data_IF_919259846748
#
_entry.id   IF_919259846748
#
_cell.length_a   1.000
_cell.length_b   1.000
_cell.length_c   1.000
_cell.angle_alpha   90.00
_cell.angle_beta   90.00
_cell.angle_gamma   90.00
#
_symmetry.space_group_name_H-M   'P 1'
#
loop_
_entity.id
_entity.type
_entity.pdbx_description
1 polymer ?
#
# COMPACT_ATOMS: atom_id res chain seq x y z
N UNK A 1 -8.01 -5.49 -16.02
CA UNK A 1 -7.02 -6.15 -15.22
C UNK A 1 -6.99 -6.83 -14.53
N UNK A 2 -6.27 -7.95 -14.21
CA UNK A 2 -6.28 -9.48 -13.23
C UNK A 2 -6.85 -8.64 -12.63
N UNK A 3 -7.10 -7.71 -12.13
CA UNK A 3 -8.01 -7.20 -10.47
C UNK A 3 -9.33 -6.74 -10.91
N UNK A 4 -9.64 -7.31 -12.37
CA UNK A 4 -11.21 -6.99 -13.24
C UNK A 4 -11.60 -8.27 -13.63
N UNK A 5 -11.10 -9.37 -13.42
CA UNK A 5 -11.74 -10.62 -14.29
C UNK A 5 -13.60 -10.51 -13.97
N UNK A 6 -14.14 -10.61 -14.84
CA UNK A 6 -15.34 -10.83 -14.78
C UNK A 6 -15.96 -12.27 -14.47
N UNK A 7 -15.33 -13.23 -14.56
CA UNK A 7 -15.43 -14.68 -14.58
C UNK A 7 -16.48 -15.47 -13.09
N UNK A 8 -16.93 -14.72 -12.34
CA UNK A 8 -17.07 -15.15 -10.83
C UNK A 8 -18.77 -14.74 -10.49
N UNK A 9 -19.68 -15.06 -10.98
CA UNK A 9 -21.50 -14.91 -10.61
C UNK A 9 -21.11 -15.16 -9.50
N UNK A 10 -21.28 -14.42 -7.85
CA UNK A 10 -20.66 -14.11 -6.94
C UNK A 10 -22.38 -13.95 -6.77
N UNK A 11 -23.03 -14.24 -5.42
CA UNK A 11 -24.24 -14.19 -4.70
C UNK A 11 -24.18 -12.74 -4.13
N UNK A 12 -22.55 -12.29 -4.06
CA UNK A 12 -22.34 -10.99 -3.42
C UNK A 12 -21.98 -9.93 -4.98
N UNK A 13 -22.69 -8.89 -4.69
CA UNK A 13 -22.29 -7.75 -5.59
C UNK A 13 -21.15 -7.53 -5.44
N UNK A 14 -20.47 -6.77 -6.27
CA UNK A 14 -19.30 -6.30 -5.82
C UNK A 14 -19.03 -5.26 -4.92
N UNK A 15 -19.88 -4.21 -5.12
CA UNK A 15 -20.23 -2.83 -3.80
C UNK A 15 -20.79 -3.61 -2.48
N UNK A 16 -20.81 -4.92 -1.89
CA UNK A 16 -21.40 -5.37 -0.79
C UNK A 16 -22.29 -4.48 -0.49
N UNK A 17 -23.05 -4.40 -1.38
CA UNK A 17 -24.45 -3.79 -1.01
C UNK A 17 -25.19 -4.89 -0.46
N UNK A 18 -26.30 -4.30 0.41
CA UNK A 18 -28.07 -5.33 0.80
C UNK A 18 -28.29 -6.08 -0.09
N UNK A 19 -28.52 -7.28 -0.91
CA UNK A 19 -29.94 -7.43 -1.69
C UNK A 19 -30.79 -8.03 -1.02
N UNK A 20 -31.13 -8.06 0.21
CA UNK A 20 -32.37 -8.65 0.81
C UNK A 20 -32.20 -7.80 2.21
N UNK A 21 -33.59 -7.18 2.94
CA UNK A 21 -33.76 -7.30 4.42
C UNK A 21 -33.52 -8.21 4.68
N UNK A 22 -32.68 -8.54 4.77
CA UNK A 22 -32.17 -10.02 6.06
C UNK A 22 -31.36 -9.90 7.19
N UNK A 23 -31.51 -9.54 8.30
CA UNK A 23 -30.30 -9.57 9.28
C UNK A 23 -29.07 -10.04 9.29
N UNK A 24 -29.26 -11.44 8.45
CA UNK A 24 -27.87 -12.35 8.93
C UNK A 24 -27.09 -12.16 7.64
N UNK A 25 -27.45 -11.49 6.39
CA UNK A 25 -26.87 -10.88 5.12
C UNK A 25 -26.45 -9.37 5.40
N UNK A 26 -27.10 -8.92 6.41
CA UNK A 26 -26.45 -7.32 6.77
C UNK A 26 -25.36 -7.59 7.23
N UNK A 27 -25.28 -8.62 8.46
CA UNK A 27 -23.75 -9.13 9.72
C UNK A 27 -23.02 -9.10 8.49
N UNK A 28 -23.23 -10.23 7.55
CA UNK A 28 -22.31 -10.87 6.85
C UNK A 28 -21.55 -9.83 6.02
N UNK A 29 -22.14 -9.19 5.21
CA UNK A 29 -21.74 -8.01 4.07
C UNK A 29 -21.34 -7.13 5.30
N UNK A 30 -21.57 -6.94 6.32
CA UNK A 30 -20.84 -5.85 7.38
C UNK A 30 -19.54 -6.20 7.72
N UNK A 31 -19.20 -7.80 8.03
CA UNK A 31 -18.07 -8.58 8.39
C UNK A 31 -17.02 -8.33 6.78
N UNK A 32 -17.49 -8.46 5.81
CA UNK A 32 -16.87 -8.24 4.10
C UNK A 32 -16.48 -6.83 4.17
N UNK A 33 -17.27 -6.00 4.44
CA UNK A 33 -16.51 -4.42 4.17
C UNK A 33 -15.70 -4.19 5.28
N UNK A 34 -15.93 -4.67 6.26
CA UNK A 34 -14.36 -5.06 7.34
C UNK A 34 -13.48 -5.45 7.12
N UNK A 35 -13.71 -6.83 6.44
CA UNK A 35 -12.53 -7.39 5.84
C UNK A 35 -11.48 -6.28 4.71
N UNK A 36 -12.08 -5.94 4.19
CA UNK A 36 -11.85 -4.76 2.89
C UNK A 36 -10.36 -3.95 3.07
N UNK A 37 -10.63 -3.70 4.91
CA UNK A 37 -9.78 -2.84 5.43
C UNK A 37 -8.08 -3.60 5.58
N UNK A 38 -8.68 -4.87 5.90
CA UNK A 38 -7.26 -5.96 5.90
C UNK A 38 -6.48 -5.91 4.86
N UNK A 39 -7.14 -6.29 3.06
CA UNK A 39 -6.55 -6.14 1.72
C UNK A 39 -6.36 -5.28 1.26
N UNK A 40 -6.75 -3.80 1.58
CA UNK A 40 -6.78 -2.61 0.59
C UNK A 40 -5.15 -2.69 0.19
N UNK A 41 -4.38 -2.44 1.32
CA UNK A 41 -3.04 -2.15 0.99
C UNK A 41 -2.65 -3.01 -0.51
N UNK A 42 -3.03 -4.23 -0.17
CA UNK A 42 -2.30 -5.30 -0.68
C UNK A 42 -2.95 -4.93 -2.62
N UNK A 43 -4.70 -5.09 -2.67
CA UNK A 43 -5.06 -4.87 -3.84
C UNK A 43 -4.49 -3.02 -4.46
N UNK A 44 -4.64 -2.50 -3.74
CA UNK A 44 -4.18 -1.02 -4.64
C UNK A 44 -2.36 -1.19 -4.78
N UNK A 45 -1.39 -2.16 -4.26
CA UNK A 45 -0.10 -1.89 -4.60
C UNK A 45 -0.34 -3.07 -5.77
N UNK A 46 -1.07 -4.38 -6.14
CA UNK A 46 -1.49 -4.67 -7.71
C UNK A 46 -2.21 -3.93 -8.17
N UNK A 47 -3.36 -3.21 -8.18
CA UNK A 47 -3.25 -2.26 -9.33
C UNK A 47 -2.19 -1.06 -9.35
N UNK A 48 -1.72 -1.10 -8.69
CA UNK A 48 -0.51 0.16 -8.95
C UNK A 48 0.84 -0.57 -9.86
N UNK A 49 1.27 -1.83 -9.71
CA UNK A 49 2.07 -2.56 -10.35
C UNK A 49 1.53 -3.17 -11.75
N UNK A 50 -0.14 -3.20 -12.03
CA UNK A 50 -0.71 -3.34 -13.18
C UNK A 50 -0.55 -2.09 -13.80
N UNK A 51 -0.19 -0.51 -13.27
CA UNK A 51 -0.41 0.48 -14.36
C UNK A 51 1.14 0.97 -14.56
N UNK A 52 1.83 0.18 -13.86
CA UNK A 52 3.40 0.57 -13.77
C UNK A 52 4.24 -0.36 -14.65
N UNK A 53 3.93 -1.81 -14.14
CA UNK A 53 5.14 -3.23 -14.62
C UNK A 53 4.62 -3.51 -15.92
N UNK A 54 4.58 -3.27 -17.28
CA UNK A 54 4.39 -4.04 -18.25
C UNK A 54 4.86 -5.66 -17.87
N UNK A 55 3.74 -6.52 -18.25
CA UNK A 55 3.72 -7.96 -17.83
C UNK A 55 3.53 -8.32 -16.67
N UNK A 56 2.87 -7.66 -15.67
CA UNK A 56 3.47 -8.13 -14.42
C UNK A 56 2.73 -9.64 -13.79
N UNK A 57 1.61 -9.73 -14.47
CA UNK A 57 1.30 -10.87 -14.32
C UNK A 57 2.25 -12.27 -15.27
N UNK A 58 3.59 -12.00 -15.43
CA UNK A 58 4.53 -12.87 -15.69
C UNK A 58 6.32 -12.77 -14.83
N UNK A 59 6.00 -11.84 -14.00
CA UNK A 59 6.79 -11.67 -13.07
C UNK A 59 7.45 -12.85 -12.07
N UNK A 60 8.80 -13.18 -11.82
CA UNK A 60 8.50 -14.00 -11.05
C UNK A 60 9.37 -13.50 -9.60
N UNK A 61 9.53 -12.40 -9.70
CA UNK A 61 9.93 -11.40 -8.08
C UNK A 61 9.52 -10.46 -8.52
N UNK A 62 9.54 -9.72 -7.55
CA UNK A 62 8.68 -8.41 -7.31
C UNK A 62 9.11 -8.05 -5.78
N UNK A 63 10.29 -6.44 -5.51
CA UNK A 63 10.54 -5.75 -4.97
C UNK A 63 9.71 -4.32 -4.39
N UNK A 64 9.19 -4.41 -3.73
CA UNK A 64 8.36 -3.24 -2.95
C UNK A 64 8.94 -2.43 -1.82
N UNK A 65 9.16 -1.52 -1.83
CA UNK A 65 9.46 -0.32 -0.71
C UNK A 65 8.09 0.33 0.06
N UNK A 66 8.02 -0.21 1.46
CA UNK A 66 6.82 0.94 1.92
C UNK A 66 7.44 1.75 2.61
N UNK A 67 7.33 2.99 2.30
CA UNK A 67 7.78 4.15 2.42
C UNK A 67 7.21 5.06 3.55
N UNK A 68 7.31 5.50 4.36
CA UNK A 68 6.79 5.93 5.87
C UNK A 68 6.27 5.03 6.45
N UNK A 69 6.07 3.67 6.43
CA UNK A 69 5.64 2.39 7.10
C UNK A 69 5.25 2.70 8.58
N UNK A 70 4.66 2.30 9.06
CA UNK A 70 4.23 2.63 10.42
C UNK A 70 2.84 1.58 10.67
N UNK A 71 2.45 1.48 11.67
CA UNK A 71 1.59 0.77 12.35
C UNK A 71 0.84 -0.11 11.63
N UNK A 72 -0.08 1.03 10.73
CA UNK A 72 -0.98 0.16 9.32
C UNK A 72 -0.29 -1.00 8.88
N UNK A 73 0.41 -0.44 8.37
CA UNK A 73 1.38 -0.97 7.37
C UNK A 73 1.61 -2.11 7.54
N UNK A 74 2.51 -2.29 9.11
CA UNK A 74 3.00 -3.79 9.68
C UNK A 74 1.27 -4.42 10.22
N UNK A 75 0.28 -4.06 10.52
CA UNK A 75 -1.15 -4.69 11.18
C UNK A 75 -1.25 -5.70 9.69
N UNK A 76 -0.74 -4.94 8.56
CA UNK A 76 -1.14 -5.58 6.76
C UNK A 76 -0.27 -6.49 6.61
N UNK A 77 1.17 -7.26 7.40
CA UNK A 77 1.97 -7.67 6.82
C UNK A 77 1.17 -9.48 6.86
N UNK A 78 0.22 -10.13 7.44
CA UNK A 78 -0.05 -11.08 6.93
C UNK A 78 -0.59 -11.18 5.54
N UNK A 79 -1.15 -10.02 5.14
CA UNK A 79 -2.16 -10.40 4.06
C UNK A 79 -1.28 -10.11 2.56
N UNK A 80 0.06 -9.80 2.68
CA UNK A 80 1.30 -9.67 1.64
C UNK A 80 1.02 -10.99 1.09
N UNK A 81 0.37 -12.26 1.57
CA UNK A 81 0.39 -13.34 0.50
C UNK A 81 -0.58 -13.38 -0.64
N UNK A 82 -1.43 -12.69 -0.36
CA UNK A 82 -2.34 -12.23 -1.30
C UNK A 82 -1.53 -12.05 -2.92
N UNK A 83 -0.66 -11.03 -2.76
CA UNK A 83 -0.17 -10.93 -3.97
C UNK A 83 0.78 -12.51 -4.83
N UNK A 84 1.06 -13.59 -3.80
CA UNK A 84 1.59 -14.59 -4.52
C UNK A 84 0.43 -15.18 -4.85
N UNK A 85 -0.93 -15.25 -4.35
CA UNK A 85 -2.20 -15.53 -4.90
C UNK A 85 -2.67 -14.98 -6.35
N UNK A 86 -2.71 -13.80 -6.16
CA UNK A 86 -3.52 -12.70 -7.23
C UNK A 86 -2.51 -12.70 -8.70
N UNK A 87 -0.99 -13.10 -8.12
CA UNK A 87 -0.09 -13.30 -9.35
C UNK A 87 0.67 -14.23 -9.84
N UNK A 88 0.22 -15.10 -10.52
CA UNK A 88 0.54 -16.76 -9.98
C UNK A 88 1.99 -17.23 -10.47
N UNK A 89 2.75 -16.32 -11.60
CA UNK A 89 4.04 -16.15 -11.71
C UNK A 89 4.74 -16.25 -10.60
N UNK A 90 4.70 -15.38 -9.60
CA UNK A 90 5.30 -14.60 -8.51
C UNK A 90 5.73 -15.77 -7.43
N UNK A 91 7.42 -15.96 -7.11
CA UNK A 91 7.55 -16.94 -6.98
C UNK A 91 8.25 -15.85 -5.12
N UNK A 92 9.31 -15.32 -5.75
CA UNK A 92 9.31 -14.13 -4.57
C UNK A 92 9.19 -13.14 -4.51
N UNK A 93 8.31 -12.31 -3.35
CA UNK A 93 7.78 -10.80 -3.03
C UNK A 93 9.00 -10.38 -1.88
N UNK A 94 9.89 -9.19 -2.16
CA UNK A 94 10.85 -8.56 -1.30
C UNK A 94 9.96 -7.26 -0.87
N UNK A 95 9.78 -7.08 0.35
CA UNK A 95 8.96 -6.17 1.25
C UNK A 95 10.14 -5.98 2.11
N UNK A 96 10.53 -4.08 1.64
CA UNK A 96 11.65 -2.69 2.55
C UNK A 96 10.09 -1.99 3.10
N UNK A 97 10.06 -2.01 4.42
CA UNK A 97 9.34 -1.45 5.08
C UNK A 97 10.51 -0.15 6.16
N UNK A 98 10.25 0.92 5.79
CA UNK A 98 11.13 1.93 5.46
C UNK A 98 10.18 2.84 6.38
N UNK A 99 10.99 3.74 7.05
CA UNK A 99 10.11 4.84 8.03
C UNK A 99 10.50 5.24 9.72
N UNK A 100 10.61 6.33 9.92
CA UNK A 100 10.53 6.79 11.49
C UNK A 100 10.17 6.08 12.14
N UNK A 101 8.99 5.51 12.27
CA UNK A 101 8.07 4.84 13.34
C UNK A 101 8.13 3.00 12.86
N UNK A 102 8.92 2.68 12.51
CA UNK A 102 9.82 1.15 12.28
C UNK A 102 9.89 0.42 13.20
N UNK A 103 9.12 0.13 14.16
CA UNK A 103 9.13 -0.57 15.26
C UNK A 103 9.57 -2.55 15.14
N UNK A 104 9.27 -2.82 14.33
CA UNK A 104 9.96 -4.04 13.65
C UNK A 104 11.00 -4.90 14.26
N UNK A 105 11.79 -5.64 14.77
CA UNK A 105 13.10 -6.34 14.76
C UNK A 105 14.20 -5.31 15.47
N UNK A 106 14.22 -3.84 16.00
CA UNK A 106 14.76 -3.82 16.75
C UNK A 106 14.96 -4.04 18.36
N UNK A 107 15.81 -4.82 18.56
CA UNK A 107 16.34 -5.46 20.01
C UNK A 107 16.91 -4.72 20.62
N UNK A 108 17.91 -4.32 19.53
CA UNK A 108 19.36 -3.70 20.02
C UNK A 108 20.10 -2.40 19.83
N UNK A 109 18.67 -1.80 18.94
CA UNK A 109 19.15 -0.57 18.70
C UNK A 109 20.10 -0.14 17.74
N UNK A 110 20.42 -1.23 16.62
CA UNK A 110 21.20 -0.87 15.62
C UNK A 110 20.39 -1.09 14.25
N UNK A 111 20.40 0.14 13.62
CA UNK A 111 20.15 0.03 11.90
C UNK A 111 20.32 -1.46 11.38
N UNK A 112 19.78 -2.41 12.10
CA UNK A 112 20.33 -4.07 10.93
C UNK A 112 18.66 -4.22 10.53
N UNK A 113 19.05 -4.90 9.17
CA UNK A 113 18.18 -5.18 8.63
C UNK A 113 17.48 -6.62 8.51
N UNK A 114 17.19 -7.21 9.62
CA UNK A 114 17.07 -8.89 9.80
C UNK A 114 16.16 -8.88 8.94
N UNK A 115 16.70 -10.41 7.87
CA UNK A 115 15.19 -10.58 6.85
C UNK A 115 14.29 -11.52 7.72
N UNK A 116 13.27 -11.00 7.64
CA UNK A 116 12.27 -12.25 7.97
C UNK A 116 11.45 -12.88 7.05
N UNK A 117 11.47 -14.14 7.32
CA UNK A 117 10.68 -14.87 6.41
C UNK A 117 8.97 -14.66 6.75
N UNK A 118 7.88 -14.12 5.68
CA UNK A 118 6.59 -14.74 6.55
C UNK A 118 6.16 -16.04 5.72
N UNK A 119 5.26 -16.37 7.26
CA UNK A 119 4.91 -18.05 6.75
C UNK A 119 3.61 -17.95 6.29
N UNK A 120 3.84 -18.38 4.96
CA UNK A 120 2.96 -18.29 3.50
C UNK A 120 2.21 -19.92 3.86
N UNK A 121 1.15 -19.65 3.26
CA UNK A 121 0.35 -20.62 3.45
C UNK A 121 1.13 -22.52 2.64
N UNK A 122 0.17 -23.22 2.76
CA UNK A 122 0.38 -25.11 2.60
C UNK A 122 1.17 -24.98 0.90
N UNK A 123 0.44 -24.44 0.03
CA UNK A 123 0.20 -24.19 -1.39
C UNK A 123 1.34 -23.70 -1.45
N UNK A 124 1.39 -22.18 -1.50
CA UNK A 124 2.38 -21.13 -1.65
C UNK A 124 4.14 -22.09 -1.31
N UNK A 125 3.78 -22.44 0.12
CA UNK A 125 4.90 -23.08 0.76
C UNK A 125 5.63 -24.49 -0.07
N UNK A 126 4.66 -25.11 -0.75
CA UNK A 126 4.74 -26.60 -1.19
C UNK A 126 5.34 -25.86 -2.85
N UNK A 127 4.92 -25.04 -3.63
CA UNK A 127 5.21 -24.32 -4.58
C UNK A 127 6.42 -23.32 -4.32
N UNK A 128 7.41 -23.43 -3.67
CA UNK A 128 8.41 -22.69 -3.40
C UNK A 128 8.54 -21.42 -3.00
N UNK A 129 7.04 -20.75 -2.89
CA UNK A 129 6.70 -19.62 -3.23
C UNK A 129 7.28 -18.64 -1.47
N UNK A 130 7.50 -17.46 -1.37
CA UNK A 130 8.24 -16.70 -0.38
C UNK A 130 7.86 -14.90 -0.29
N UNK A 131 7.55 -14.81 0.92
CA UNK A 131 7.50 -12.95 1.32
C UNK A 131 8.52 -13.16 2.14
N UNK A 132 10.07 -12.16 1.94
CA UNK A 132 10.77 -11.91 2.51
C UNK A 132 10.60 -10.09 3.06
N UNK A 133 10.74 -10.19 4.41
CA UNK A 133 10.55 -8.75 5.09
C UNK A 133 12.11 -8.38 5.48
N UNK A 134 12.16 -6.96 5.34
CA UNK A 134 13.45 -6.32 5.73
C UNK A 134 12.90 -5.00 6.12
N UNK A 135 13.09 -4.64 7.15
CA UNK A 135 12.64 -3.31 8.07
C UNK A 135 13.86 -2.02 7.78
N UNK A 136 13.82 -0.86 8.00
CA UNK A 136 14.95 -0.34 8.15
C UNK A 136 13.94 1.45 8.73
N UNK A 137 14.79 1.28 9.87
CA UNK A 137 14.30 2.67 10.69
C UNK A 137 14.98 4.27 10.28
N UNK A 138 14.05 5.30 10.14
CA UNK A 138 14.61 6.55 9.58
C UNK A 138 13.74 7.05 8.63
N UNK A 139 14.32 8.19 7.84
CA UNK A 139 13.80 8.94 6.47
C UNK A 139 14.08 8.08 5.67
N UNK A 140 13.45 7.77 4.51
CA UNK A 140 13.58 7.56 3.16
C UNK A 140 14.55 7.36 2.28
N UNK A 141 14.64 9.56 2.67
CA UNK A 141 16.17 9.88 1.77
C UNK A 141 17.12 9.47 2.31
N UNK A 142 17.56 8.80 3.31
CA UNK A 142 18.89 8.17 3.77
C UNK A 142 18.85 6.64 3.60
N UNK A 143 17.80 6.06 4.14
CA UNK A 143 17.77 4.58 3.55
C UNK A 143 18.26 4.70 2.20
N UNK A 144 18.16 4.85 0.83
CA UNK A 144 18.56 5.29 -0.23
C UNK A 144 20.00 4.94 -0.58
N UNK A 145 20.43 5.85 0.35
CA UNK A 145 22.15 6.56 0.49
C UNK A 145 23.10 5.44 0.96
N UNK A 146 22.34 4.04 1.80
CA UNK A 146 22.82 2.86 2.19
C UNK A 146 23.27 1.79 1.51
N UNK A 147 24.59 0.77 2.08
CA UNK A 147 24.29 -0.39 1.47
C UNK A 147 23.23 -1.52 1.25
N UNK A 148 22.23 -1.06 1.79
CA UNK A 148 20.90 -1.89 1.85
C UNK A 148 20.48 -2.05 1.14
N UNK A 149 20.13 -1.24 0.35
CA UNK A 149 19.57 -0.13 -0.51
C UNK A 149 19.39 -0.93 -1.80
N UNK A 150 18.38 -1.35 -2.14
CA UNK A 150 18.04 -1.89 -3.47
C UNK A 150 17.23 -1.48 -3.93
N UNK A 151 17.22 -0.83 -5.43
CA UNK A 151 16.51 -0.38 -6.49
C UNK A 151 14.87 -1.32 -6.06
N UNK A 152 13.65 -0.48 -5.54
CA UNK A 152 12.37 -1.58 -5.89
C UNK A 152 11.82 -1.29 -7.46
N UNK A 153 10.78 -2.52 -7.56
CA UNK A 153 10.17 -2.46 -8.20
C UNK A 153 9.23 -1.27 -8.62
N UNK A 154 8.36 -1.12 -7.29
CA UNK A 154 7.15 0.14 -6.76
C UNK A 154 7.88 0.65 -5.76
N UNK A 155 7.78 1.95 -5.32
CA UNK A 155 7.38 2.44 -3.58
C UNK A 155 6.05 2.47 -3.56
N UNK A 156 5.87 2.68 -2.17
CA UNK A 156 4.67 2.94 -1.95
C UNK A 156 4.60 3.45 -0.41
N UNK A 157 3.82 4.89 -0.51
CA UNK A 157 3.82 5.75 0.48
C UNK A 157 2.32 5.80 1.43
N UNK A 158 1.58 4.90 2.01
CA UNK A 158 0.31 4.97 2.16
C UNK A 158 0.11 6.07 3.43
N UNK A 159 -0.90 6.73 3.13
CA UNK A 159 -1.61 8.02 3.74
C UNK A 159 -0.32 8.77 4.40
N UNK A 160 0.52 8.92 3.47
CA UNK A 160 1.72 9.27 4.22
C UNK A 160 1.16 11.21 4.29
N UNK A 161 0.19 12.15 3.98
CA UNK A 161 0.05 13.36 4.69
C UNK A 161 0.88 14.23 4.28
N UNK A 162 2.03 14.15 3.80
CA UNK A 162 3.55 14.62 3.41
C UNK A 162 3.13 16.45 3.19
N UNK A 163 1.51 16.65 2.41
CA UNK A 163 1.29 17.84 2.55
C UNK A 163 0.52 19.01 3.81
N UNK A 164 0.53 18.34 4.41
CA UNK A 164 -0.07 18.77 5.99
C UNK A 164 0.54 18.11 7.01
N UNK A 165 1.25 16.85 7.30
CA UNK A 165 1.72 16.27 8.33
C UNK A 165 3.11 16.58 8.29
N UNK A 166 3.94 17.46 9.47
CA UNK A 166 5.19 16.94 9.27
C UNK A 166 6.01 16.92 7.33
N UNK A 167 5.63 18.00 6.97
CA UNK A 167 5.94 18.46 6.13
C UNK A 167 7.43 19.02 5.94
N UNK A 168 8.42 19.25 7.06
CA UNK A 168 10.03 19.42 6.94
C UNK A 168 10.34 18.66 6.68
N UNK A 169 9.99 17.51 7.96
CA UNK A 169 10.24 15.81 7.68
C UNK A 169 10.72 15.08 6.44
N UNK A 170 9.09 15.16 5.76
CA UNK A 170 9.05 14.26 4.60
C UNK A 170 9.74 15.18 3.19
N UNK A 171 10.16 16.37 3.47
CA UNK A 171 10.12 17.31 2.13
C UNK A 171 11.62 17.01 1.28
N UNK A 172 12.77 16.27 2.50
CA UNK A 172 13.74 15.61 1.52
C UNK A 172 13.92 14.59 1.19
N UNK A 173 12.69 13.28 1.37
CA UNK A 173 12.11 12.28 1.17
C UNK A 173 11.50 13.14 -0.38
N UNK A 174 10.54 13.87 -0.44
CA UNK A 174 9.69 14.55 -1.57
C UNK A 174 10.69 14.69 -2.60
N UNK A 175 11.42 15.15 -2.27
CA UNK A 175 12.29 15.79 -3.14
C UNK A 175 13.75 14.64 -3.41
N UNK A 176 13.73 13.53 -3.31
CA UNK A 176 14.28 12.30 -3.59
C UNK A 176 13.96 11.64 -4.79
N UNK A 177 12.22 11.54 -4.31
CA UNK A 177 11.15 10.80 -4.74
C UNK A 177 11.28 11.40 -5.85
N UNK A 178 10.95 12.80 -6.42
CA UNK A 178 11.14 13.37 -7.92
C UNK A 178 12.09 12.91 -9.06
N UNK A 179 12.86 12.10 -8.06
CA UNK A 179 14.08 11.51 -9.53
C UNK A 179 14.40 9.99 -8.90
N UNK A 180 13.12 9.16 -8.16
CA UNK A 180 13.22 8.14 -8.29
C UNK A 180 13.74 7.21 -9.26
N UNK A 181 14.14 5.57 -9.18
CA UNK A 181 14.59 5.10 -10.28
C UNK A 181 13.04 4.24 -10.77
N UNK A 182 12.15 4.40 -9.70
CA UNK A 182 10.90 3.56 -9.62
C UNK A 182 9.81 4.48 -9.64
N UNK A 183 8.51 4.34 -10.03
CA UNK A 183 7.13 4.46 -9.69
C UNK A 183 6.73 4.48 -8.31
N UNK A 184 6.40 5.57 -7.63
CA UNK A 184 5.81 5.83 -6.38
C UNK A 184 3.98 5.53 -6.76
N UNK A 185 4.09 4.86 -5.33
CA UNK A 185 2.21 5.11 -5.32
C UNK A 185 1.91 5.44 -4.04
N UNK A 186 1.21 6.56 -3.83
CA UNK A 186 0.56 7.41 -2.88
C UNK A 186 -1.24 7.33 -2.25
N UNK A 187 -0.83 6.82 -1.45
CA UNK A 187 -2.50 6.61 -0.78
C UNK A 187 -2.74 8.04 -0.06
N UNK A 188 -4.61 8.37 -0.09
CA UNK A 188 -4.91 9.58 1.13
C UNK A 188 -6.28 9.41 1.73
N UNK A 189 -6.60 9.32 2.78
CA UNK A 189 -7.47 9.42 3.06
C UNK A 189 -8.78 10.63 2.39
N UNK A 190 -8.50 11.70 2.86
CA UNK A 190 -9.22 12.83 2.27
C UNK A 190 -8.48 13.61 0.89
N UNK A 191 -9.83 14.22 0.47
CA UNK A 191 -9.59 14.85 -0.87
C UNK A 191 -8.65 16.39 -0.84
N UNK A 192 -8.48 17.18 0.44
CA UNK A 192 -7.41 18.18 0.52
C UNK A 192 -6.12 17.77 0.57
N UNK A 193 -5.65 16.34 1.29
CA UNK A 193 -4.27 16.00 1.44
C UNK A 193 -4.05 15.87 0.00
N UNK A 194 -5.08 14.93 -0.89
CA UNK A 194 -4.24 14.87 -1.94
C UNK A 194 -3.97 16.53 -3.01
N UNK A 195 -5.06 17.23 -2.88
CA UNK A 195 -4.86 18.69 -3.48
C UNK A 195 -3.60 19.46 -2.91
N UNK A 196 -3.33 19.49 -1.78
CA UNK A 196 -1.83 19.71 -1.32
C UNK A 196 -0.63 19.20 -1.56
N UNK A 197 -1.01 17.74 -1.91
CA UNK A 197 -0.09 17.11 -2.48
C UNK A 197 0.07 16.83 -4.10
N UNK A 198 -0.60 17.20 -4.65
CA UNK A 198 -0.75 17.43 -6.20
C UNK A 198 0.05 19.18 -6.40
N UNK A 199 -0.40 19.93 -5.69
CA UNK A 199 0.52 21.43 -5.95
C UNK A 199 1.92 21.24 -6.02
N UNK A 200 2.12 20.43 -4.81
CA UNK A 200 4.12 20.00 -4.12
C UNK A 200 4.75 19.61 -5.82
N UNK A 201 3.53 18.49 -6.06
CA UNK A 201 4.22 17.72 -7.35
C UNK A 201 4.22 18.24 -8.40
N UNK A 202 3.32 19.18 -8.95
CA UNK A 202 3.48 20.02 -10.05
C UNK A 202 4.41 21.57 -9.66
N UNK A 203 4.84 21.94 -8.36
CA UNK A 203 5.69 22.73 -8.39
C UNK A 203 7.19 22.34 -8.28
N UNK A 204 7.05 21.09 -8.55
CA UNK A 204 8.32 20.42 -8.67
C UNK A 204 8.49 19.51 -9.90
N UNK A 205 7.36 20.01 -10.94
CA UNK A 205 7.53 19.37 -12.04
C UNK A 205 7.73 17.63 -12.30
N UNK A 206 7.01 17.16 -11.66
CA UNK A 206 6.68 15.55 -11.48
C UNK A 206 6.10 15.13 -12.57
N UNK A 207 6.03 14.41 -13.56
CA UNK A 207 5.34 13.27 -14.34
C UNK A 207 4.43 12.71 -13.48
N UNK A 208 3.02 12.38 -13.81
CA UNK A 208 2.16 11.72 -13.15
C UNK A 208 1.56 10.26 -13.95
N UNK A 209 2.24 9.40 -13.49
CA UNK A 209 2.11 8.07 -14.41
C UNK A 209 0.26 7.54 -14.57
N UNK A 210 -0.45 7.86 -13.02
CA UNK A 210 -2.09 8.01 -12.51
C UNK A 210 -1.90 9.50 -11.88
N UNK A 211 -3.12 10.24 -12.44
CA UNK A 211 -3.78 10.61 -11.48
C UNK A 211 -4.59 10.47 -10.76
N UNK A 212 -4.66 11.77 -9.51
CA UNK A 212 -5.17 11.15 -8.78
C UNK A 212 -7.00 10.83 -8.63
N UNK A 213 -7.95 10.05 -8.38
CA UNK A 213 -8.91 9.19 -8.42
C UNK A 213 -9.12 8.43 -7.04
N UNK A 214 -10.64 8.62 -7.30
CA UNK A 214 -10.78 6.97 -6.22
C UNK A 214 -10.67 5.74 -6.33
N UNK A 215 -9.67 5.34 -5.31
CA UNK A 215 -9.26 3.83 -5.54
C UNK A 215 -10.39 3.25 -5.19
N UNK A 216 -10.47 2.20 -6.66
CA UNK A 216 -11.67 1.47 -6.63
C UNK A 216 -11.26 -0.27 -5.54
N UNK A 217 -10.17 -0.14 -4.49
CA UNK A 217 -9.58 -0.87 -3.90
C UNK A 217 -9.59 -0.30 -2.34
N UNK A 218 -10.33 0.85 -2.27
CA UNK A 218 -10.30 1.25 -1.14
C UNK A 218 -10.88 0.44 -0.16
N UNK A 219 -10.76 0.75 1.36
CA UNK A 219 -11.61 0.05 2.41
C UNK A 219 -13.01 0.30 2.46
N UNK A 220 -13.77 -0.42 2.44
CA UNK A 220 -15.50 -0.38 2.42
C UNK A 220 -16.02 -0.09 4.14
N UNK A 221 -15.05 -0.30 5.11
CA UNK A 221 -15.52 -0.08 6.24
C UNK A 221 -15.21 1.72 6.76
N UNK A 222 -16.15 2.08 7.32
CA UNK A 222 -16.22 3.39 7.60
C UNK A 222 -15.31 3.47 8.53
N UNK A 223 -14.57 4.62 8.88
CA UNK A 223 -14.02 5.01 10.54
C UNK A 223 -14.15 6.59 10.42
N UNK A 224 -14.49 7.20 11.71
CA UNK A 224 -14.93 8.76 11.88
C UNK A 224 -13.37 8.95 12.66
N UNK A 225 -12.93 9.96 11.97
CA UNK A 225 -11.72 11.00 11.98
C UNK A 225 -12.12 11.86 13.22
N UNK A 226 -11.59 11.31 14.48
CA UNK A 226 -11.25 11.88 15.84
C UNK A 226 -10.46 13.39 15.91
N UNK A 227 -9.68 13.44 14.88
CA UNK A 227 -9.12 14.78 14.50
C UNK A 227 -8.61 15.37 13.40
N UNK A 228 -9.22 16.55 12.97
CA UNK A 228 -8.77 17.29 11.89
C UNK A 228 -9.79 18.65 12.23
N UNK A 229 -9.60 19.12 10.51
CA UNK A 229 -10.88 20.40 10.52
C UNK A 229 -12.41 20.39 10.49
N UNK A 230 -12.85 19.26 9.97
CA UNK A 230 -13.79 18.18 10.51
C UNK A 230 -13.89 17.34 11.54
N UNK A 231 -14.31 16.99 12.80
CA UNK A 231 -14.85 16.54 14.19
C UNK A 231 -16.21 15.76 13.05
N UNK A 232 -15.74 14.49 13.25
CA UNK A 232 -16.67 13.43 12.98
C UNK A 232 -17.15 13.04 11.04
N UNK A 233 -15.97 13.83 10.58
CA UNK A 233 -16.10 13.24 8.97
C UNK A 233 -15.83 11.80 8.75
N UNK A 234 -16.47 11.00 7.70
CA UNK A 234 -16.34 10.09 7.67
C UNK A 234 -15.79 9.53 6.47
N UNK A 235 -14.49 8.93 6.70
CA UNK A 235 -13.16 8.31 6.07
C UNK A 235 -13.17 6.76 5.73
N UNK A 236 -12.49 6.46 4.65
CA UNK A 236 -11.97 4.81 4.25
C UNK A 236 -10.49 5.08 3.96
N UNK A 237 -9.94 3.98 4.38
CA UNK A 237 -8.81 3.92 3.97
C UNK A 237 -8.56 3.40 2.48
N UNK A 238 -7.27 4.10 2.61
CA UNK A 238 -6.68 4.31 1.00
C UNK A 238 -7.84 4.84 0.02
N UNK A 239 -8.64 5.76 0.46
CA UNK A 239 -9.60 5.86 -0.73
C UNK A 239 -9.48 6.81 -1.93
N UNK A 240 -8.25 7.45 -1.94
CA UNK A 240 -7.81 8.14 -2.93
C UNK A 240 -6.39 7.59 -3.21
N UNK A 241 -6.12 7.16 -4.57
CA UNK A 241 -4.79 7.05 -4.97
C UNK A 241 -4.31 7.94 -6.55
N UNK A 242 -2.94 7.70 -6.74
CA UNK A 242 -1.84 8.40 -7.41
C UNK A 242 -0.65 7.74 -7.57
N UNK A 243 -0.50 8.09 -8.87
CA UNK A 243 0.92 7.06 -9.30
C UNK A 243 2.00 8.39 -9.71
N UNK A 244 3.38 8.88 -8.79
CA UNK A 244 4.38 9.43 -9.87
C UNK A 244 5.74 8.96 -10.38
N UNK A 245 6.05 9.30 -11.36
CA UNK A 245 7.00 8.44 -12.07
C UNK A 245 8.57 8.81 -11.47
#
# INVERSE_FOLDING_TARGET
MLSDKSSFKSKLNRDLKYLENNPKEREFVEYMRCGTNTTTIQLTLIAALEATIPNVSTRGSIRLDIIGAAGAEFASVPAFEELLHLLPSLTALYLTFVGPNVSMGFRDGKNSQKLYKLQCCTTCTKMGRSVSIATWRGPYHTYVNTKLYQTPDLGAAFHSGFSVVEQAEWYPTIKYLTHAPCPILFTAARYFEIRGEMQIWKDLGVEFLKHPEVNKWKGMSPSLAVCGDKPNEVIYQNYWWYIVK
#
